data_IF_521484427020
#
_entry.id   IF_521484427020
#
_cell.length_a   1.000
_cell.length_b   1.000
_cell.length_c   1.000
_cell.angle_alpha   90.00
_cell.angle_beta   90.00
_cell.angle_gamma   90.00
#
_symmetry.space_group_name_H-M   'P 1'
#
loop_
_entity.id
_entity.type
_entity.pdbx_description
1 polymer ?
#
# COMPACT_ATOMS: atom_id res chain seq x y z
N UNK A 1 14.25 -23.47 -15.06
CA UNK A 1 14.97 -22.59 -14.44
C UNK A 1 13.65 -22.02 -13.55
N UNK A 2 14.07 -22.28 -12.28
CA UNK A 2 12.65 -21.37 -10.90
C UNK A 2 12.40 -20.42 -11.76
N UNK A 3 10.61 -19.94 -10.93
CA UNK A 3 10.50 -18.43 -10.99
C UNK A 3 10.91 -17.67 -10.22
N UNK A 4 11.10 -16.67 -10.59
CA UNK A 4 12.15 -15.66 -9.63
C UNK A 4 10.83 -15.38 -8.77
N UNK A 5 11.67 -14.73 -7.61
CA UNK A 5 10.94 -14.07 -6.47
C UNK A 5 11.32 -12.58 -6.21
N UNK A 6 9.85 -11.83 -6.16
CA UNK A 6 9.97 -10.27 -6.07
C UNK A 6 9.10 -10.16 -4.78
N UNK A 7 10.29 -9.66 -3.95
CA UNK A 7 9.70 -8.41 -2.70
C UNK A 7 9.11 -7.88 -3.05
N UNK A 8 7.43 -7.18 -2.71
CA UNK A 8 6.54 -6.28 -2.93
C UNK A 8 6.15 -5.75 -1.51
N UNK A 9 6.19 -4.27 -1.59
CA UNK A 9 5.95 -3.88 -0.14
C UNK A 9 5.38 -2.15 -0.77
N UNK A 10 4.16 -1.83 -0.28
CA UNK A 10 3.61 -0.45 -0.33
C UNK A 10 3.29 -0.17 1.00
N UNK A 11 3.70 0.83 1.45
CA UNK A 11 3.64 2.08 2.42
C UNK A 11 1.99 2.98 2.03
N UNK A 12 1.28 2.51 2.98
CA UNK A 12 -0.24 3.07 2.93
C UNK A 12 -0.51 4.36 2.91
N UNK A 13 0.41 4.98 3.78
CA UNK A 13 0.42 6.74 3.74
C UNK A 13 1.58 7.36 2.55
N UNK A 14 2.25 6.38 2.53
CA UNK A 14 3.35 7.39 1.44
C UNK A 14 2.89 8.21 0.12
N UNK A 15 3.05 9.41 0.36
CA UNK A 15 3.07 10.98 -0.79
C UNK A 15 1.58 11.39 -0.07
N UNK A 16 0.89 11.20 0.95
CA UNK A 16 0.04 11.98 1.72
C UNK A 16 0.27 13.81 1.55
N UNK A 17 1.47 14.03 1.94
CA UNK A 17 1.44 15.35 2.34
C UNK A 17 1.84 16.39 1.44
N UNK A 18 2.65 15.68 0.33
CA UNK A 18 2.90 16.96 -0.51
C UNK A 18 2.14 17.64 -1.51
N UNK A 19 0.85 16.60 -1.80
CA UNK A 19 -0.25 17.53 -2.13
C UNK A 19 -1.08 18.59 -1.50
N UNK A 20 -1.05 18.57 0.02
CA UNK A 20 -1.70 19.58 0.92
C UNK A 20 -0.36 20.21 1.55
N UNK A 21 0.60 20.46 0.85
CA UNK A 21 1.77 21.35 1.16
C UNK A 21 2.58 20.91 2.40
N UNK A 22 2.69 20.08 2.83
CA UNK A 22 3.52 19.38 3.86
C UNK A 22 4.64 18.70 3.49
N UNK A 23 5.95 19.24 4.18
CA UNK A 23 6.79 18.48 4.02
C UNK A 23 7.27 16.48 3.87
N UNK A 24 5.82 16.56 4.07
CA UNK A 24 5.86 15.01 4.32
C UNK A 24 4.78 14.26 5.25
N UNK A 25 4.65 12.94 5.60
CA UNK A 25 3.51 12.34 6.66
C UNK A 25 4.16 11.58 7.63
N UNK A 26 5.58 11.93 7.69
CA UNK A 26 6.17 11.12 8.86
C UNK A 26 5.85 11.75 10.36
N UNK A 27 5.21 10.57 10.88
CA UNK A 27 4.76 10.95 12.22
C UNK A 27 3.19 11.57 12.34
N UNK A 28 2.85 11.01 13.23
CA UNK A 28 1.17 10.84 14.05
C UNK A 28 0.75 12.42 13.89
N UNK A 29 0.96 13.10 14.05
CA UNK A 29 0.49 15.00 13.79
C UNK A 29 0.45 15.26 12.36
N UNK A 30 1.52 15.10 11.74
CA UNK A 30 1.48 15.45 10.50
C UNK A 30 0.73 14.56 9.45
N UNK A 31 0.57 13.39 9.46
CA UNK A 31 -0.27 12.40 8.87
C UNK A 31 -1.98 12.69 9.42
N UNK A 32 -2.61 13.07 10.51
CA UNK A 32 -3.45 13.80 11.32
C UNK A 32 -3.65 15.51 10.37
N UNK A 33 -2.78 16.10 10.29
CA UNK A 33 -2.83 16.98 9.46
C UNK A 33 -3.38 16.81 8.29
N UNK A 34 -2.40 16.09 7.43
CA UNK A 34 -2.89 15.80 6.27
C UNK A 34 -4.14 15.39 5.79
N UNK A 35 -4.56 14.25 6.59
CA UNK A 35 -5.94 13.98 6.31
C UNK A 35 -7.06 15.30 6.67
N UNK A 36 -7.07 15.82 7.68
CA UNK A 36 -7.73 17.33 8.23
C UNK A 36 -7.91 18.10 6.57
N UNK A 37 -6.59 18.13 5.80
CA UNK A 37 -6.22 19.00 4.93
C UNK A 37 -7.57 18.29 3.34
N UNK A 38 -7.75 17.21 3.63
CA UNK A 38 -8.05 16.38 2.29
C UNK A 38 -7.21 15.37 1.80
N UNK A 39 -6.26 14.85 2.20
CA UNK A 39 -5.22 14.01 2.06
C UNK A 39 -5.40 12.63 1.64
N UNK A 40 -5.42 12.32 0.44
CA UNK A 40 -5.76 10.34 -0.07
C UNK A 40 -4.58 9.49 -0.14
N UNK A 41 -4.78 8.34 -0.04
CA UNK A 41 -4.00 7.34 0.10
C UNK A 41 -3.42 7.31 -1.36
N UNK A 42 -2.20 7.92 -1.75
CA UNK A 42 -1.99 7.62 -3.04
C UNK A 42 -1.00 6.72 -3.73
N UNK A 43 0.09 5.67 -2.54
CA UNK A 43 0.71 4.63 -2.76
C UNK A 43 -0.23 3.71 -3.23
N UNK A 44 -1.71 3.07 -2.80
CA UNK A 44 -2.05 1.95 -3.03
C UNK A 44 -2.26 1.90 -4.76
N UNK A 45 -3.16 2.97 -5.53
CA UNK A 45 -2.98 3.38 -6.39
C UNK A 45 -1.86 3.10 -7.39
N UNK A 46 -1.00 3.50 -6.79
CA UNK A 46 0.16 3.69 -7.93
C UNK A 46 1.05 2.54 -8.01
N UNK A 47 0.78 1.86 -7.06
CA UNK A 47 1.06 0.47 -6.94
C UNK A 47 0.47 -0.59 -7.74
N UNK A 48 -1.09 -0.75 -7.82
CA UNK A 48 -1.59 -1.38 -8.61
C UNK A 48 -1.38 -1.07 -10.08
N UNK A 49 -1.48 0.29 -10.56
CA UNK A 49 -1.07 0.78 -11.61
C UNK A 49 0.11 0.07 -12.04
N UNK A 50 1.42 0.41 -10.90
CA UNK A 50 2.39 -0.40 -11.30
C UNK A 50 2.49 -2.26 -11.66
N UNK A 51 1.62 -2.60 -10.98
CA UNK A 51 1.74 -4.11 -11.00
C UNK A 51 1.14 -4.85 -12.19
N UNK A 52 -0.31 -3.91 -12.65
CA UNK A 52 -0.91 -3.80 -13.96
C UNK A 52 0.42 -4.06 -15.00
N UNK A 53 1.20 -3.34 -15.19
CA UNK A 53 1.58 -3.54 -16.59
C UNK A 53 2.57 -4.28 -16.80
N UNK A 54 2.90 -5.17 -15.20
CA UNK A 54 3.40 -6.65 -15.18
C UNK A 54 3.10 -7.93 -15.49
N UNK A 55 1.32 -7.62 -15.48
CA UNK A 55 0.84 -8.56 -15.71
C UNK A 55 0.80 -9.54 -16.63
N UNK A 56 1.36 -9.78 -18.13
CA UNK A 56 2.03 -10.26 -18.98
C UNK A 56 3.39 -11.14 -18.25
N UNK A 57 3.93 -11.12 -17.12
CA UNK A 57 5.05 -11.81 -16.62
C UNK A 57 4.75 -12.41 -15.48
N UNK A 58 3.18 -12.55 -15.39
CA UNK A 58 2.80 -13.40 -14.33
C UNK A 58 3.71 -14.74 -14.10
N UNK A 59 3.83 -15.03 -15.15
CA UNK A 59 4.59 -16.96 -14.64
C UNK A 59 5.58 -16.61 -14.61
N UNK A 60 6.92 -15.62 -15.17
CA UNK A 60 8.23 -15.28 -14.48
C UNK A 60 8.88 -15.33 -13.74
N UNK A 61 7.91 -14.70 -12.21
CA UNK A 61 8.00 -14.39 -10.95
C UNK A 61 6.88 -14.36 -9.92
N UNK A 62 7.20 -14.89 -8.85
CA UNK A 62 6.53 -15.09 -7.72
C UNK A 62 6.32 -13.77 -6.81
N UNK A 63 5.08 -12.96 -6.10
CA UNK A 63 5.49 -11.77 -5.93
C UNK A 63 5.40 -12.63 -4.65
N UNK A 64 5.88 -11.83 -3.33
CA UNK A 64 5.78 -11.95 -2.12
C UNK A 64 6.08 -10.70 -1.39
N UNK A 65 5.02 -10.26 -0.57
CA UNK A 65 4.65 -9.44 0.59
C UNK A 65 4.27 -9.60 1.50
N UNK A 66 3.63 -8.67 2.62
CA UNK A 66 2.79 -8.19 3.31
C UNK A 66 1.53 -8.54 3.92
N UNK A 67 1.10 -8.40 5.07
CA UNK A 67 -0.63 -8.83 4.93
C UNK A 67 -1.16 -6.99 4.30
N UNK A 68 -2.72 -7.22 4.02
CA UNK A 68 -3.41 -6.20 3.57
C UNK A 68 -2.91 -5.09 3.06
N UNK A 69 -2.74 -3.69 3.47
CA UNK A 69 -2.50 -2.71 2.53
C UNK A 69 -1.03 -2.29 2.43
N UNK A 70 -0.16 -3.10 3.02
CA UNK A 70 1.33 -3.62 2.35
C UNK A 70 1.38 -3.86 1.52
N UNK A 71 0.70 -4.47 0.77
CA UNK A 71 1.05 -5.12 -1.01
C UNK A 71 0.14 -6.53 -1.28
N UNK A 72 -0.79 -6.93 -0.06
CA UNK A 72 -1.81 -7.64 -0.60
C UNK A 72 -2.52 -7.62 -1.30
N UNK A 73 -3.53 -6.64 -0.96
CA UNK A 73 -4.74 -6.16 -1.52
C UNK A 73 -3.84 -5.77 -3.05
N UNK A 74 -3.09 -4.51 -3.33
CA UNK A 74 -2.76 -4.19 -4.30
C UNK A 74 -2.23 -5.47 -5.58
N UNK A 75 -1.35 -6.40 -5.14
CA UNK A 75 -1.64 -7.19 -5.40
C UNK A 75 -2.42 -8.61 -5.92
N UNK A 76 -3.91 -8.83 -5.10
CA UNK A 76 -4.63 -9.42 -5.46
C UNK A 76 -5.76 -9.09 -6.75
N UNK A 77 -5.62 -7.23 -6.33
CA UNK A 77 -6.18 -6.18 -7.43
C UNK A 77 -5.74 -6.61 -8.61
N UNK A 78 -4.60 -6.56 -8.68
CA UNK A 78 -3.96 -6.73 -10.23
C UNK A 78 -3.39 -8.26 -10.85
N UNK A 79 -4.57 -8.90 -10.22
CA UNK A 79 -4.08 -10.60 -10.65
C UNK A 79 -3.44 -11.55 -10.34
N UNK A 80 -2.51 -10.87 -9.42
CA UNK A 80 -1.48 -11.48 -8.97
C UNK A 80 -1.76 -12.31 -7.54
N UNK A 81 -1.32 -13.94 -7.50
CA UNK A 81 -1.29 -14.77 -6.22
C UNK A 81 -0.20 -14.55 -5.27
N UNK A 82 0.21 -13.38 -4.60
CA UNK A 82 1.16 -13.37 -4.11
C UNK A 82 1.13 -14.25 -2.62
N UNK A 83 2.69 -14.74 -2.44
CA UNK A 83 3.00 -15.28 -1.20
C UNK A 83 2.96 -14.49 0.04
N UNK A 84 1.77 -14.27 0.86
CA UNK A 84 2.28 -13.24 2.12
C UNK A 84 2.55 -13.53 3.24
N UNK A 85 3.44 -12.93 3.79
CA UNK A 85 4.33 -13.28 4.51
C UNK A 85 4.48 -12.50 6.30
N UNK A 86 4.26 -13.32 7.54
CA UNK A 86 3.90 -12.87 8.53
C UNK A 86 2.41 -12.33 9.20
N UNK A 87 2.28 -11.82 10.09
CA UNK A 87 0.72 -11.51 10.36
C UNK A 87 0.90 -10.35 11.20
N UNK A 88 -0.21 -9.47 11.31
CA UNK A 88 -0.20 -8.34 12.34
C UNK A 88 -0.15 -8.71 13.56
N UNK A 89 0.73 -8.72 14.48
CA UNK A 89 0.47 -9.26 15.76
C UNK A 89 0.75 -7.39 16.72
N UNK A 90 -0.49 -7.27 17.33
CA UNK A 90 -1.32 -5.74 17.86
C UNK A 90 -1.89 -4.77 17.30
N UNK A 91 -2.82 -3.79 17.80
CA UNK A 91 -3.50 -2.89 17.32
C UNK A 91 -2.67 -1.41 17.15
N UNK A 92 -1.50 -1.74 16.12
CA UNK A 92 -0.67 -0.65 16.11
C UNK A 92 -1.53 0.51 14.48
N UNK A 93 -2.38 -0.06 14.36
CA UNK A 93 -2.47 0.96 13.16
C UNK A 93 -3.18 1.91 13.64
N UNK A 94 -2.66 2.84 12.55
CA UNK A 94 -2.90 4.66 13.06
C UNK A 94 -4.15 4.94 13.44
N UNK A 95 -5.14 4.74 14.47
CA UNK A 95 -5.96 5.32 14.44
C UNK A 95 -6.77 6.20 13.43
N UNK A 96 -6.41 7.12 12.71
CA UNK A 96 -7.00 8.25 12.23
C UNK A 96 -8.12 8.06 10.92
N UNK A 97 -7.59 6.45 10.73
CA UNK A 97 -8.51 5.48 9.11
C UNK A 97 -9.79 5.33 10.18
N UNK A 98 -9.87 4.63 11.33
CA UNK A 98 -10.95 3.96 11.76
C UNK A 98 -12.57 5.26 11.86
N UNK A 99 -12.46 6.33 11.68
CA UNK A 99 -13.97 7.12 11.50
C UNK A 99 -13.73 7.69 10.39
N UNK A 100 -13.28 7.79 9.11
CA UNK A 100 -14.12 7.98 7.47
C UNK A 100 -13.52 6.38 6.74
N UNK A 101 -15.03 6.34 7.09
CA UNK A 101 -15.22 5.31 5.38
C UNK A 101 -15.10 6.14 4.72
N UNK A 102 -14.45 6.15 3.76
CA UNK A 102 -13.85 6.69 2.32
C UNK A 102 -14.20 5.39 1.70
N UNK A 103 -15.37 5.03 1.72
CA UNK A 103 -15.69 3.76 0.84
C UNK A 103 -14.89 4.43 -1.09
N UNK A 104 -14.22 3.51 -1.62
CA UNK A 104 -13.55 3.78 -2.80
C UNK A 104 -14.69 4.20 -3.69
#
# INVERSE_FOLDING_TARGET
MGKKIIGFIVNPIAGMGGPVGLKGTDGEKTLKRAVELGAVKRSPLRAVKALKTLKKYTEDFQIVTYPKEMGEYEAKESGFLPIVIGNFYGDKSIDVYKNKQVSI
#
